data_IF_357036398035
#
_entry.id   IF_357036398035
#
_cell.length_a   1.000
_cell.length_b   1.000
_cell.length_c   1.000
_cell.angle_alpha   90.00
_cell.angle_beta   90.00
_cell.angle_gamma   90.00
#
_symmetry.space_group_name_H-M   'P 1'
#
loop_
_entity.id
_entity.type
_entity.pdbx_description
1 polymer ?
#
# COMPACT_ATOMS: atom_id res chain seq x y z
N UNK A 1 81.50 34.67 5.68
CA UNK A 1 81.35 32.87 5.34
C UNK A 1 79.99 32.54 6.08
N UNK A 2 79.02 32.11 5.40
CA UNK A 2 78.02 30.52 5.68
C UNK A 2 77.53 30.71 6.57
N UNK A 3 76.26 31.17 6.25
CA UNK A 3 74.85 30.27 6.06
C UNK A 3 74.04 29.79 7.35
N UNK A 4 73.01 30.08 8.18
CA UNK A 4 71.88 29.44 7.74
C UNK A 4 71.61 28.05 8.25
N UNK A 5 70.37 27.82 9.11
CA UNK A 5 69.23 27.51 8.65
C UNK A 5 68.21 26.85 9.56
N UNK A 6 67.23 28.17 9.93
CA UNK A 6 65.92 27.68 10.49
C UNK A 6 65.66 25.81 10.15
N UNK A 7 65.07 25.32 11.57
CA UNK A 7 64.08 23.64 11.57
C UNK A 7 62.85 24.06 11.10
N UNK A 8 62.14 23.84 10.57
CA UNK A 8 61.05 24.09 11.09
C UNK A 8 60.51 22.52 11.04
N UNK A 9 59.30 21.87 11.67
CA UNK A 9 59.06 20.62 12.59
C UNK A 9 57.81 20.05 11.75
N UNK A 10 58.29 19.08 10.28
CA UNK A 10 57.21 18.64 9.37
C UNK A 10 56.01 18.13 9.92
N UNK A 11 54.87 18.46 10.08
CA UNK A 11 54.01 17.00 11.08
C UNK A 11 53.54 16.72 9.72
N UNK A 12 54.04 15.39 9.53
CA UNK A 12 53.65 14.34 8.44
C UNK A 12 51.67 14.07 9.01
N UNK A 13 50.82 14.65 8.14
CA UNK A 13 49.52 13.95 8.00
C UNK A 13 49.27 12.73 7.62
N UNK A 14 49.51 11.44 8.62
CA UNK A 14 48.71 10.26 7.66
C UNK A 14 46.89 10.29 7.46
N UNK A 15 47.28 10.73 5.93
CA UNK A 15 45.84 10.66 4.96
C UNK A 15 45.91 9.27 4.98
N UNK A 16 45.24 8.00 6.35
CA UNK A 16 44.86 6.85 5.87
C UNK A 16 43.41 6.87 5.23
N UNK A 17 44.07 6.80 3.95
CA UNK A 17 42.85 6.40 2.62
C UNK A 17 42.06 4.99 2.87
N UNK A 18 41.32 5.02 3.55
CA UNK A 18 39.86 3.70 3.57
C UNK A 18 40.08 3.67 2.14
N UNK A 19 40.92 2.68 1.69
CA UNK A 19 40.67 2.12 0.73
C UNK A 19 39.21 1.01 0.54
N UNK A 20 37.96 1.77 0.16
CA UNK A 20 36.80 0.69 -0.15
C UNK A 20 37.06 -0.42 -0.95
N UNK A 21 36.86 -1.55 -0.06
CA UNK A 21 37.49 -3.07 -0.73
C UNK A 21 36.49 -3.06 -2.02
N UNK A 22 36.90 -3.59 -3.23
CA UNK A 22 35.98 -3.64 -4.43
C UNK A 22 35.56 -4.82 -4.12
N UNK A 23 34.14 -4.33 -4.65
CA UNK A 23 33.23 -4.91 -4.98
C UNK A 23 33.24 -6.31 -5.69
N UNK A 24 32.84 -7.64 -5.42
CA UNK A 24 33.72 -8.80 -5.73
C UNK A 24 33.63 -8.79 -6.89
N UNK A 25 34.98 -8.85 -7.83
CA UNK A 25 35.28 -9.05 -9.07
C UNK A 25 34.92 -10.43 -9.38
N UNK A 26 33.93 -10.45 -10.35
CA UNK A 26 33.43 -11.57 -10.81
C UNK A 26 34.76 -11.87 -12.08
N UNK A 27 35.81 -11.58 -12.19
CA UNK A 27 37.15 -11.24 -13.28
C UNK A 27 37.59 -12.64 -12.51
N UNK A 28 37.66 -13.08 -11.52
CA UNK A 28 38.39 -14.20 -10.96
C UNK A 28 37.81 -15.38 -10.95
N UNK A 29 36.79 -15.69 -11.15
CA UNK A 29 36.23 -16.68 -11.65
C UNK A 29 36.36 -17.66 -12.81
N UNK A 30 36.88 -18.63 -12.09
CA UNK A 30 37.55 -19.87 -13.26
C UNK A 30 36.95 -19.87 -14.46
N UNK A 31 37.33 -19.62 -15.40
CA UNK A 31 36.45 -19.43 -16.37
C UNK A 31 37.10 -20.44 -17.44
N UNK A 32 38.04 -22.06 -17.40
CA UNK A 32 38.24 -23.04 -18.13
C UNK A 32 37.91 -23.85 -18.99
N UNK A 33 36.48 -23.24 -19.19
CA UNK A 33 35.79 -24.36 -20.34
C UNK A 33 35.85 -22.90 -21.10
N UNK A 34 36.17 -22.78 -22.32
CA UNK A 34 36.46 -22.26 -23.47
C UNK A 34 34.61 -22.98 -24.61
N UNK A 35 33.48 -22.39 -23.71
CA UNK A 35 32.35 -23.42 -25.12
C UNK A 35 32.95 -22.82 -26.18
N UNK A 36 33.04 -23.24 -27.63
CA UNK A 36 33.29 -23.23 -28.61
C UNK A 36 32.36 -22.44 -29.19
N UNK A 37 31.60 -22.23 -28.65
CA UNK A 37 30.15 -21.18 -29.17
C UNK A 37 29.89 -19.81 -29.90
N UNK A 38 29.41 -19.71 -30.36
CA UNK A 38 29.51 -18.44 -31.40
C UNK A 38 28.93 -17.42 -29.85
N UNK A 39 30.11 -16.18 -30.51
CA UNK A 39 29.98 -15.62 -28.82
C UNK A 39 28.60 -14.56 -29.04
N UNK A 40 27.85 -14.48 -29.75
CA UNK A 40 26.63 -14.24 -30.28
C UNK A 40 25.68 -14.95 -29.14
N UNK A 41 25.83 -16.12 -29.59
CA UNK A 41 24.57 -17.35 -29.32
C UNK A 41 24.99 -17.11 -27.39
N UNK A 42 26.14 -17.54 -27.44
CA UNK A 42 26.66 -17.74 -26.03
C UNK A 42 25.93 -16.68 -24.58
N UNK A 43 25.93 -15.10 -25.50
CA UNK A 43 25.38 -14.44 -24.76
C UNK A 43 23.30 -14.31 -24.67
N UNK A 44 23.26 -14.54 -25.80
CA UNK A 44 21.77 -14.73 -25.97
C UNK A 44 21.14 -15.89 -25.07
N UNK A 45 21.61 -17.10 -25.09
CA UNK A 45 21.23 -18.46 -24.54
C UNK A 45 21.61 -17.48 -22.98
N UNK A 46 22.24 -17.01 -22.56
CA UNK A 46 22.46 -16.48 -20.91
C UNK A 46 21.84 -15.73 -21.07
N UNK A 47 21.49 -14.67 -21.71
CA UNK A 47 19.84 -13.75 -21.29
C UNK A 47 18.76 -14.39 -21.05
N UNK A 48 18.71 -15.56 -21.82
CA UNK A 48 17.42 -16.37 -21.60
C UNK A 48 17.55 -16.88 -20.37
N UNK A 49 18.39 -17.37 -19.85
CA UNK A 49 18.54 -17.57 -18.78
C UNK A 49 17.67 -17.38 -17.63
N UNK A 50 18.71 -15.71 -17.69
CA UNK A 50 17.80 -14.79 -16.62
C UNK A 50 16.40 -14.61 -16.61
N UNK A 51 15.91 -14.37 -17.64
CA UNK A 51 14.70 -13.92 -17.46
C UNK A 51 13.91 -15.23 -17.73
N UNK A 52 14.48 -16.13 -17.14
CA UNK A 52 13.28 -17.75 -16.57
C UNK A 52 12.56 -17.03 -15.09
N UNK A 53 11.06 -17.85 -14.98
CA UNK A 53 10.09 -17.44 -13.66
C UNK A 53 11.09 -17.48 -12.65
N UNK A 54 12.21 -19.16 -12.80
CA UNK A 54 12.29 -19.22 -11.68
C UNK A 54 13.87 -18.94 -10.89
N UNK A 55 14.66 -17.31 -12.04
CA UNK A 55 15.53 -16.64 -11.42
C UNK A 55 14.59 -15.35 -10.89
N UNK A 56 13.67 -15.05 -10.82
CA UNK A 56 12.62 -13.75 -10.38
C UNK A 56 12.55 -13.88 -8.38
N UNK A 57 13.31 -12.54 -7.75
CA UNK A 57 13.71 -12.37 -6.75
C UNK A 57 14.89 -12.73 -6.08
N UNK A 58 15.76 -13.74 -6.94
CA UNK A 58 17.04 -14.04 -6.78
C UNK A 58 17.76 -12.43 -6.48
N UNK A 59 17.50 -11.32 -6.89
CA UNK A 59 18.25 -10.18 -5.89
C UNK A 59 17.72 -9.92 -4.09
N UNK A 60 17.25 -10.74 -3.93
CA UNK A 60 16.91 -10.66 -2.23
C UNK A 60 17.15 -12.10 -1.30
N UNK A 61 17.23 -13.46 -2.74
CA UNK A 61 17.94 -14.69 -1.93
C UNK A 61 19.34 -14.64 -2.05
N UNK A 62 20.40 -14.04 -3.17
CA UNK A 62 21.64 -14.12 -3.47
C UNK A 62 22.28 -12.38 -3.62
N UNK A 63 21.92 -11.65 -2.99
CA UNK A 63 22.07 -10.17 -3.23
C UNK A 63 23.62 -9.91 -4.31
N UNK A 64 24.66 -10.85 -3.42
CA UNK A 64 26.26 -10.70 -4.07
C UNK A 64 26.26 -11.61 -5.78
N UNK A 65 25.61 -12.85 -5.71
CA UNK A 65 25.68 -13.56 -6.62
C UNK A 65 25.06 -12.94 -7.77
N UNK A 66 23.72 -13.00 -7.45
CA UNK A 66 22.92 -12.20 -8.46
C UNK A 66 23.34 -10.53 -9.12
N UNK A 67 23.81 -9.65 -8.39
CA UNK A 67 24.66 -9.00 -8.60
C UNK A 67 25.47 -8.65 -9.86
N UNK A 68 26.30 -9.59 -9.24
CA UNK A 68 27.52 -10.32 -10.10
C UNK A 68 27.67 -10.66 -11.23
N UNK A 69 26.45 -11.62 -11.29
CA UNK A 69 25.94 -12.42 -12.28
C UNK A 69 25.12 -11.50 -13.54
N UNK A 70 24.50 -10.25 -13.38
CA UNK A 70 23.88 -9.34 -13.98
C UNK A 70 25.16 -8.39 -14.67
N UNK A 71 26.17 -8.25 -13.70
CA UNK A 71 27.32 -7.54 -14.03
C UNK A 71 28.11 -8.00 -14.64
N UNK A 72 28.33 -9.66 -14.61
CA UNK A 72 29.11 -9.92 -15.76
C UNK A 72 28.18 -10.49 -17.21
N UNK A 73 27.18 -10.21 -17.19
CA UNK A 73 25.94 -10.25 -18.21
C UNK A 73 25.88 -9.04 -19.25
N UNK A 74 25.90 -7.98 -18.46
CA UNK A 74 25.86 -6.86 -18.81
C UNK A 74 27.60 -6.37 -19.86
N UNK A 75 28.68 -6.76 -18.72
CA UNK A 75 30.05 -6.96 -19.41
C UNK A 75 29.93 -7.92 -20.70
N UNK A 76 28.95 -8.81 -20.66
CA UNK A 76 29.34 -9.53 -21.99
C UNK A 76 28.53 -8.82 -23.34
N UNK A 77 27.49 -8.13 -22.91
CA UNK A 77 26.72 -7.68 -23.93
C UNK A 77 27.40 -6.38 -24.24
N UNK A 78 28.39 -5.36 -23.53
CA UNK A 78 29.06 -4.49 -24.02
C UNK A 78 30.38 -5.03 -24.81
N UNK A 79 30.60 -6.31 -24.18
CA UNK A 79 32.29 -7.17 -25.39
C UNK A 79 32.14 -7.28 -26.83
N UNK A 80 30.25 -7.83 -26.60
CA UNK A 80 29.67 -8.29 -28.10
C UNK A 80 29.55 -6.60 -28.88
N UNK A 81 29.22 -5.79 -28.41
CA UNK A 81 28.64 -4.60 -29.09
C UNK A 81 30.01 -3.49 -29.87
N UNK A 82 31.06 -4.20 -28.95
CA UNK A 82 32.22 -2.72 -28.55
C UNK A 82 33.37 -3.92 -28.83
N UNK A 83 33.82 -4.86 -29.66
CA UNK A 83 34.84 -5.27 -29.55
C UNK A 83 36.08 -5.07 -29.74
N UNK A 84 36.75 -3.46 -29.74
CA UNK A 84 37.46 -3.57 -29.11
C UNK A 84 38.15 -3.09 -27.85
N UNK A 85 36.98 -3.61 -26.52
CA UNK A 85 36.96 -3.93 -25.69
C UNK A 85 37.42 -5.25 -25.22
N UNK A 86 38.41 -5.50 -25.06
CA UNK A 86 39.29 -6.44 -25.06
C UNK A 86 39.11 -7.33 -23.76
N UNK A 87 38.88 -6.65 -22.69
CA UNK A 87 38.59 -7.64 -21.39
C UNK A 87 37.19 -6.91 -20.50
N UNK A 88 36.27 -7.94 -19.98
CA UNK A 88 36.77 -9.58 -20.25
C UNK A 88 35.94 -10.25 -21.70
N UNK A 89 36.58 -11.04 -22.30
CA UNK A 89 35.86 -11.46 -23.64
C UNK A 89 34.70 -12.19 -23.34
N UNK A 90 33.36 -11.44 -24.59
CA UNK A 90 31.89 -12.24 -24.13
C UNK A 90 32.07 -13.75 -23.38
N UNK A 91 32.67 -14.62 -23.54
CA UNK A 91 32.80 -16.20 -23.22
C UNK A 91 32.90 -15.96 -22.01
N UNK A 92 34.18 -15.51 -21.55
CA UNK A 92 34.43 -14.97 -20.02
C UNK A 92 33.34 -14.52 -18.98
N UNK A 93 33.01 -13.26 -19.93
CA UNK A 93 31.59 -12.65 -18.73
C UNK A 93 30.04 -13.34 -18.95
N UNK A 94 30.17 -14.02 -20.24
CA UNK A 94 28.87 -14.86 -19.91
C UNK A 94 28.92 -16.54 -18.76
N UNK A 95 30.40 -17.29 -19.40
CA UNK A 95 30.53 -18.04 -18.24
C UNK A 95 30.47 -17.84 -17.02
N UNK A 96 31.47 -16.42 -16.25
CA UNK A 96 31.11 -16.05 -14.76
C UNK A 96 29.88 -15.88 -14.84
N UNK A 97 28.52 -15.08 -15.39
CA UNK A 97 27.48 -15.25 -15.22
C UNK A 97 26.43 -15.89 -15.19
N UNK A 98 26.39 -17.29 -15.68
CA UNK A 98 25.74 -18.18 -15.70
C UNK A 98 26.34 -19.32 -14.51
N UNK A 99 27.80 -18.98 -13.70
CA UNK A 99 28.50 -19.92 -12.64
C UNK A 99 27.88 -19.33 -11.66
N UNK A 100 27.72 -17.82 -11.85
CA UNK A 100 27.12 -16.90 -10.61
C UNK A 100 25.43 -17.02 -9.96
N UNK A 101 24.80 -17.40 -11.50
CA UNK A 101 23.58 -17.62 -11.05
C UNK A 101 23.38 -18.54 -11.11
N UNK A 102 23.73 -19.46 -11.02
CA UNK A 102 23.85 -21.60 -10.47
C UNK A 102 23.69 -20.96 -8.85
N UNK A 103 25.14 -20.27 -8.56
CA UNK A 103 25.24 -20.00 -7.18
C UNK A 103 24.43 -19.12 -6.40
N UNK A 104 23.56 -18.12 -7.12
CA UNK A 104 22.32 -17.68 -6.79
C UNK A 104 20.93 -18.63 -6.28
N UNK A 105 20.71 -19.68 -7.74
CA UNK A 105 19.95 -20.40 -7.34
C UNK A 105 20.24 -21.80 -6.31
N UNK A 106 21.04 -21.80 -6.26
CA UNK A 106 21.82 -23.37 -4.73
C UNK A 106 21.66 -22.25 -3.37
N UNK A 107 21.67 -20.81 -3.61
CA UNK A 107 21.78 -20.22 -1.99
C UNK A 107 19.52 -19.71 -1.95
N UNK A 108 19.15 -19.78 -3.02
CA UNK A 108 17.70 -19.83 -2.84
C UNK A 108 17.34 -20.82 -2.14
N UNK A 109 17.45 -22.12 -3.14
CA UNK A 109 17.05 -23.26 -2.78
C UNK A 109 17.53 -23.62 -0.74
N UNK A 110 18.94 -23.39 -0.64
CA UNK A 110 19.46 -23.05 0.73
C UNK A 110 18.37 -22.24 2.21
N UNK A 111 18.08 -21.46 1.43
CA UNK A 111 17.25 -20.32 2.35
C UNK A 111 15.99 -20.97 2.70
N UNK A 112 15.39 -20.95 1.45
CA UNK A 112 14.04 -21.91 1.12
C UNK A 112 13.99 -23.21 2.06
N UNK A 113 15.16 -23.70 2.18
CA UNK A 113 15.05 -25.13 2.87
C UNK A 113 15.43 -24.92 4.40
N UNK A 114 16.69 -24.15 5.01
CA UNK A 114 16.58 -23.88 6.10
C UNK A 114 15.83 -22.56 6.93
N UNK A 115 15.16 -22.12 6.07
CA UNK A 115 14.49 -20.91 6.72
C UNK A 115 13.17 -20.43 6.08
N UNK A 116 12.43 -21.52 5.74
CA UNK A 116 11.04 -21.77 6.02
C UNK A 116 10.02 -21.04 5.87
N UNK A 117 9.84 -20.93 6.94
CA UNK A 117 8.98 -19.84 7.75
C UNK A 117 9.23 -18.51 8.07
N UNK A 118 10.76 -17.99 8.40
CA UNK A 118 11.18 -16.47 7.89
C UNK A 118 10.59 -16.87 6.49
N UNK A 119 10.59 -17.40 5.04
CA UNK A 119 10.17 -17.03 3.94
C UNK A 119 8.73 -16.80 3.67
N UNK A 120 8.31 -17.89 4.43
CA UNK A 120 6.53 -17.37 4.12
C UNK A 120 6.29 -16.00 5.38
N UNK A 121 6.95 -15.25 6.41
CA UNK A 121 6.33 -14.62 6.76
C UNK A 121 7.05 -13.64 5.88
N UNK A 122 8.22 -13.72 5.27
CA UNK A 122 8.22 -12.41 4.39
C UNK A 122 7.52 -12.00 3.43
N UNK A 123 7.16 -13.35 2.96
CA UNK A 123 6.01 -12.79 1.66
C UNK A 123 4.77 -12.73 2.19
N UNK A 124 4.30 -12.73 3.34
CA UNK A 124 2.80 -12.09 4.01
C UNK A 124 3.21 -11.05 4.59
N UNK A 125 4.19 -10.26 4.79
CA UNK A 125 4.48 -8.58 5.10
C UNK A 125 4.74 -8.32 3.68
N UNK A 126 4.81 -8.72 2.73
CA UNK A 126 4.52 -8.28 1.32
C UNK A 126 3.22 -8.27 0.94
N UNK A 127 2.01 -9.56 0.98
CA UNK A 127 0.58 -8.91 1.18
C UNK A 127 0.07 -8.37 1.87
N UNK A 128 0.66 -8.13 3.06
CA UNK A 128 0.10 -6.67 3.92
C UNK A 128 0.61 -5.17 3.54
N UNK A 129 1.29 -5.58 1.97
CA UNK A 129 2.02 -4.23 1.95
C UNK A 129 2.73 -3.06 3.36
N UNK A 130 3.28 -3.89 3.60
CA UNK A 130 4.11 -3.55 4.78
C UNK A 130 5.30 -2.38 4.44
N UNK A 131 5.50 -2.14 3.01
CA UNK A 131 6.48 -0.86 2.45
C UNK A 131 5.66 0.14 2.50
N UNK A 132 4.26 -0.11 2.48
CA UNK A 132 3.26 1.21 2.23
C UNK A 132 2.71 1.76 3.57
N UNK A 133 2.85 1.12 4.09
CA UNK A 133 1.97 1.23 5.95
C UNK A 133 3.18 1.73 6.82
N UNK A 134 4.36 0.96 6.79
CA UNK A 134 5.07 1.25 7.57
C UNK A 134 6.48 1.48 7.22
N UNK A 135 6.87 2.13 6.50
CA UNK A 135 8.01 2.25 5.38
C UNK A 135 9.23 2.19 5.95
N UNK A 136 9.94 2.78 6.78
CA UNK A 136 10.99 3.00 7.85
C UNK A 136 11.48 1.71 8.91
N UNK A 137 10.41 1.37 9.57
CA UNK A 137 10.07 -0.09 9.87
C UNK A 137 10.78 -1.59 9.01
N UNK A 138 9.45 -1.50 7.97
CA UNK A 138 10.12 -1.94 6.45
C UNK A 138 11.39 -1.88 6.71
N UNK A 139 12.06 -1.01 6.11
CA UNK A 139 13.46 -0.58 5.73
C UNK A 139 14.34 -1.08 6.46
N UNK A 140 13.90 -1.47 7.99
CA UNK A 140 15.19 -1.33 8.57
C UNK A 140 14.87 -3.05 8.91
N UNK A 141 13.51 -3.80 8.66
CA UNK A 141 13.37 -4.85 8.74
C UNK A 141 14.34 -5.37 7.57
N UNK A 142 14.37 -5.02 6.05
CA UNK A 142 15.39 -5.59 4.77
C UNK A 142 16.64 -5.67 5.50
N UNK A 143 17.37 -4.59 6.15
CA UNK A 143 18.83 -4.89 6.53
C UNK A 143 19.05 -6.04 7.30
N UNK A 144 17.55 -6.28 8.70
CA UNK A 144 18.07 -7.77 9.15
C UNK A 144 17.97 -9.01 8.13
N UNK A 145 17.09 -8.87 7.53
CA UNK A 145 16.78 -9.61 6.44
C UNK A 145 17.57 -10.10 5.39
N UNK A 146 18.40 -9.03 5.09
CA UNK A 146 19.48 -9.08 3.90
C UNK A 146 20.81 -9.97 4.71
N UNK A 147 21.26 -9.24 6.20
CA UNK A 147 21.72 -10.23 6.94
C UNK A 147 21.74 -11.78 6.96
N UNK A 148 20.80 -11.97 7.25
CA UNK A 148 20.60 -13.64 7.32
C UNK A 148 21.10 -14.00 5.67
N UNK A 149 20.59 -13.65 4.74
CA UNK A 149 20.44 -13.85 3.59
C UNK A 149 22.40 -14.14 3.24
N UNK A 150 22.76 -12.82 3.69
CA UNK A 150 23.94 -12.85 3.39
C UNK A 150 24.77 -14.23 4.18
N UNK A 151 24.06 -14.19 5.44
CA UNK A 151 25.23 -15.55 6.01
C UNK A 151 25.50 -17.30 5.38
N UNK A 152 23.72 -17.29 4.60
CA UNK A 152 23.97 -18.50 3.73
C UNK A 152 24.82 -18.34 2.78
N UNK A 153 24.24 -17.41 2.09
CA UNK A 153 25.32 -16.92 0.51
C UNK A 153 26.58 -17.23 0.89
N UNK A 154 27.25 -17.20 2.02
CA UNK A 154 28.64 -17.19 2.60
C UNK A 154 29.08 -18.46 3.44
N UNK A 155 27.88 -19.44 2.98
CA UNK A 155 27.74 -20.75 3.87
C UNK A 155 27.76 -21.04 5.06
N UNK A 156 27.28 -19.88 5.98
CA UNK A 156 27.67 -19.57 7.31
C UNK A 156 25.94 -19.84 8.17
N UNK A 157 25.74 -21.51 7.40
CA UNK A 157 23.77 -21.33 7.54
C UNK A 157 23.65 -21.56 9.08
N UNK A 158 24.60 -21.80 10.03
CA UNK A 158 24.26 -22.46 11.52
C UNK A 158 24.43 -20.65 12.13
N UNK A 159 25.15 -19.61 11.42
CA UNK A 159 24.81 -18.40 12.19
C UNK A 159 23.58 -17.61 11.63
N UNK A 160 23.05 -17.85 10.59
CA UNK A 160 21.96 -17.37 10.20
C UNK A 160 20.61 -17.89 10.46
N UNK A 161 20.69 -19.33 11.26
CA UNK A 161 19.70 -20.35 11.97
C UNK A 161 19.49 -19.68 13.47
N UNK A 162 21.24 -19.02 14.17
CA UNK A 162 20.81 -18.21 15.49
C UNK A 162 20.19 -16.90 15.59
N UNK A 163 20.18 -16.37 14.33
CA UNK A 163 20.09 -15.13 13.96
C UNK A 163 18.77 -14.64 13.67
N UNK A 164 18.09 -16.00 13.41
CA UNK A 164 16.44 -15.98 12.85
C UNK A 164 15.42 -15.76 13.52
N UNK A 165 15.29 -16.14 14.83
CA UNK A 165 14.59 -15.85 16.03
C UNK A 165 13.89 -14.42 16.08
N UNK A 166 15.54 -13.45 16.61
CA UNK A 166 15.84 -12.43 16.69
C UNK A 166 14.97 -12.03 15.20
N UNK A 167 15.17 -11.45 13.89
CA UNK A 167 14.54 -11.19 13.08
C UNK A 167 12.75 -10.93 13.00
N UNK A 168 13.05 -12.70 13.14
CA UNK A 168 11.39 -12.78 12.90
C UNK A 168 10.26 -12.13 14.34
N UNK A 169 10.88 -11.79 15.31
CA UNK A 169 10.24 -11.01 16.52
C UNK A 169 10.22 -9.64 15.64
N UNK A 170 11.17 -9.09 15.46
CA UNK A 170 10.79 -7.93 14.50
C UNK A 170 9.97 -7.76 13.42
N UNK A 171 9.62 -9.21 12.38
CA UNK A 171 8.63 -9.19 11.48
C UNK A 171 7.84 -9.18 12.46
N UNK A 172 7.27 -9.97 13.35
CA UNK A 172 5.71 -9.81 14.22
C UNK A 172 5.27 -8.38 14.77
N UNK A 173 6.51 -8.05 14.99
CA UNK A 173 5.80 -6.30 15.75
C UNK A 173 5.47 -5.93 14.12
N UNK A 174 6.20 -6.11 13.49
CA UNK A 174 6.04 -5.28 11.92
C UNK A 174 4.49 -5.77 11.33
N UNK A 175 4.08 -6.89 11.80
CA UNK A 175 3.15 -7.79 10.78
C UNK A 175 1.22 -6.90 12.10
N UNK A 176 2.04 -6.91 13.32
CA UNK A 176 1.06 -6.30 13.94
C UNK A 176 1.01 -5.02 13.91
N UNK A 177 1.69 -3.99 13.70
CA UNK A 177 1.66 -2.33 13.13
C UNK A 177 1.33 -2.32 12.14
N UNK A 178 1.82 -2.90 10.71
CA UNK A 178 0.89 -2.96 9.64
C UNK A 178 -0.32 -2.83 9.90
N UNK A 179 -1.30 -4.30 10.23
CA UNK A 179 -2.57 -4.66 10.44
C UNK A 179 -3.07 -3.39 11.05
N UNK A 180 -2.48 -2.80 12.28
CA UNK A 180 -3.46 -1.96 13.37
C UNK A 180 -3.03 -0.87 12.23
N UNK A 181 -2.44 -0.34 11.59
CA UNK A 181 -2.26 1.27 10.56
C UNK A 181 -3.45 0.73 9.21
N UNK A 182 -3.51 -0.08 9.11
CA UNK A 182 -3.78 -0.30 7.71
C UNK A 182 -5.64 -0.96 7.62
N UNK A 183 -6.18 -1.51 9.27
CA UNK A 183 -7.56 -1.64 9.13
C UNK A 183 -8.04 -0.76 10.13
N UNK A 184 -7.74 0.19 10.47
CA UNK A 184 -8.31 1.45 11.18
C UNK A 184 -7.96 2.44 10.50
N UNK A 185 -7.35 3.14 9.66
CA UNK A 185 -6.81 4.16 8.81
C UNK A 185 -8.14 4.73 8.61
N UNK A 186 -9.32 3.46 7.82
CA UNK A 186 -10.44 4.60 7.54
C UNK A 186 -11.65 5.10 8.64
N UNK A 187 -11.08 4.51 9.61
CA UNK A 187 -12.50 4.48 10.62
C UNK A 187 -11.83 5.96 11.33
N UNK A 188 -10.34 6.02 11.74
CA UNK A 188 -9.76 7.28 12.44
C UNK A 188 -9.75 8.15 11.79
N UNK A 189 -9.37 8.74 9.98
CA UNK A 189 -9.54 9.63 9.21
C UNK A 189 -11.44 10.24 9.56
N UNK A 190 -12.27 9.10 9.30
CA UNK A 190 -13.64 9.56 9.58
C UNK A 190 -14.01 10.39 11.00
N UNK A 191 -13.25 9.71 12.15
CA UNK A 191 -13.49 9.65 13.13
C UNK A 191 -12.73 11.47 13.26
N UNK A 192 -11.82 11.99 12.67
CA UNK A 192 -11.10 13.15 12.53
C UNK A 192 -11.99 14.10 12.08
N UNK A 193 -12.51 13.51 10.94
CA UNK A 193 -13.54 13.79 10.44
C UNK A 193 -15.10 14.63 11.18
N UNK A 194 -15.57 13.59 12.13
CA UNK A 194 -16.33 14.33 13.02
C UNK A 194 -15.98 15.03 13.93
N UNK A 195 -14.68 14.32 14.24
CA UNK A 195 -13.90 15.84 15.50
C UNK A 195 -14.46 17.33 14.53
N UNK A 196 -14.05 17.32 13.61
CA UNK A 196 -13.85 18.78 12.80
C UNK A 196 -15.64 19.16 12.84
N UNK A 197 -16.34 18.16 12.21
CA UNK A 197 -17.54 18.30 12.42
C UNK A 197 -18.37 18.50 13.77
N UNK A 198 -17.61 18.66 15.06
CA UNK A 198 -17.61 18.79 16.06
C UNK A 198 -18.79 17.48 17.08
N UNK A 199 -18.44 16.67 16.63
CA UNK A 199 -19.90 15.15 17.00
C UNK A 199 -19.74 15.24 18.53
N UNK A 200 -18.72 15.94 19.19
CA UNK A 200 -19.02 15.58 20.92
C UNK A 200 -19.79 16.43 21.26
N UNK A 201 -20.45 17.29 20.83
CA UNK A 201 -21.36 18.57 20.73
C UNK A 201 -22.61 17.86 20.14
N UNK A 202 -22.65 17.49 18.48
CA UNK A 202 -24.02 17.20 17.91
C UNK A 202 -24.24 15.55 17.72
N UNK A 203 -23.55 14.80 17.98
CA UNK A 203 -23.32 13.43 18.20
C UNK A 203 -22.43 12.58 19.13
N UNK A 204 -22.87 12.94 20.66
CA UNK A 204 -21.99 12.25 21.54
C UNK A 204 -21.66 11.13 21.80
N UNK A 205 -22.98 10.51 21.41
CA UNK A 205 -23.18 8.74 21.56
C UNK A 205 -22.44 8.74 21.00
N UNK A 206 -22.21 8.03 19.13
CA UNK A 206 -21.62 7.45 18.01
C UNK A 206 -20.28 7.96 18.16
N UNK A 207 -20.22 9.10 18.59
CA UNK A 207 -18.48 9.51 18.70
C UNK A 207 -17.74 8.99 19.55
N UNK A 208 -18.57 8.81 20.98
CA UNK A 208 -17.71 8.06 22.05
C UNK A 208 -17.51 6.26 21.89
N UNK A 209 -18.85 5.90 21.15
CA UNK A 209 -18.72 4.46 20.49
C UNK A 209 -18.19 4.51 19.43
N UNK A 210 -17.62 5.24 18.62
CA UNK A 210 -16.74 5.23 17.76
C UNK A 210 -14.86 4.82 18.19
N UNK A 211 -15.21 5.70 19.10
CA UNK A 211 -13.53 5.58 19.87
C UNK A 211 -13.47 4.30 20.44
N UNK A 212 -14.32 4.27 21.37
CA UNK A 212 -14.44 2.80 22.10
C UNK A 212 -13.84 1.69 21.41
N UNK A 213 -14.74 1.47 20.39
CA UNK A 213 -14.55 0.44 19.03
C UNK A 213 -13.06 0.36 18.03
N UNK A 214 -12.66 1.87 18.17
CA UNK A 214 -11.45 1.92 17.32
C UNK A 214 -10.17 1.02 18.65
N UNK A 215 -10.42 1.58 19.70
CA UNK A 215 -9.60 1.32 21.11
C UNK A 215 -9.46 -0.06 21.18
N UNK A 216 -10.67 -1.01 20.95
CA UNK A 216 -11.92 -2.36 21.12
C UNK A 216 -10.77 -2.90 20.20
N UNK A 217 -10.70 -2.77 18.99
CA UNK A 217 -10.01 -3.65 17.67
C UNK A 217 -8.83 -2.86 17.62
N UNK A 218 -8.36 -2.18 18.06
CA UNK A 218 -6.60 -2.15 18.32
C UNK A 218 -6.11 -3.46 19.36
N UNK A 219 -6.87 -3.64 20.72
CA UNK A 219 -6.50 -4.42 21.41
C UNK A 219 -6.85 -5.90 20.82
N UNK A 220 -7.99 -6.11 20.08
CA UNK A 220 -7.58 -7.18 19.22
C UNK A 220 -7.34 -7.72 18.25
N UNK A 221 -6.79 -6.76 17.77
CA UNK A 221 -5.72 -6.76 16.43
C UNK A 221 -4.46 -7.10 17.55
N UNK A 222 -3.95 -6.73 18.24
CA UNK A 222 -2.80 -7.07 19.39
C UNK A 222 -2.88 -8.24 19.53
N UNK A 223 -3.80 -8.79 20.16
CA UNK A 223 -4.03 -10.03 20.91
C UNK A 223 -4.38 -11.52 19.91
N UNK A 224 -5.07 -11.10 18.86
CA UNK A 224 -5.44 -11.57 17.63
C UNK A 224 -5.20 -11.52 16.14
N UNK A 225 -3.60 -11.28 16.03
CA UNK A 225 -2.98 -10.48 14.62
C UNK A 225 -3.79 -11.36 13.44
N UNK A 226 -3.69 -12.89 13.81
CA UNK A 226 -3.87 -13.71 12.99
C UNK A 226 -5.53 -14.22 12.39
N UNK A 227 -6.07 -13.68 13.16
CA UNK A 227 -7.43 -13.99 12.69
C UNK A 227 -7.82 -12.62 11.90
N UNK A 228 -7.73 -12.65 10.79
CA UNK A 228 -7.93 -11.94 9.51
C UNK A 228 -9.47 -11.30 9.19
N UNK A 229 -10.23 -12.30 9.66
CA UNK A 229 -11.78 -12.05 9.80
C UNK A 229 -12.52 -11.74 10.44
N UNK A 230 -11.91 -11.81 11.84
CA UNK A 230 -11.91 -11.04 13.04
C UNK A 230 -11.66 -9.46 13.04
N UNK A 231 -10.48 -9.69 12.42
CA UNK A 231 -10.03 -8.02 12.28
C UNK A 231 -10.96 -7.25 10.98
N UNK A 232 -10.99 -7.62 10.36
CA UNK A 232 -12.16 -7.47 9.24
C UNK A 232 -13.25 -6.76 9.55
N UNK A 233 -13.63 -7.59 10.05
CA UNK A 233 -15.71 -7.51 10.66
C UNK A 233 -15.41 -6.44 11.74
N UNK A 234 -14.20 -6.18 13.01
CA UNK A 234 -14.54 -5.25 13.69
C UNK A 234 -13.86 -4.17 13.19
N UNK A 235 -13.10 -3.70 12.45
CA UNK A 235 -12.68 -2.84 11.69
C UNK A 235 -13.72 -2.30 10.75
N UNK A 236 -14.61 -2.81 10.12
CA UNK A 236 -16.00 -2.52 9.54
C UNK A 236 -16.64 -1.87 10.28
N UNK A 237 -17.02 -2.38 11.77
CA UNK A 237 -17.49 -1.66 12.52
C UNK A 237 -16.96 -0.47 13.34
N UNK A 238 -15.94 -0.18 13.62
CA UNK A 238 -15.37 0.80 13.61
C UNK A 238 -15.54 1.76 12.85
N UNK A 239 -15.43 1.53 11.45
CA UNK A 239 -16.10 2.64 10.58
C UNK A 239 -17.47 3.26 10.16
N UNK A 240 -18.15 2.17 10.40
CA UNK A 240 -19.52 2.19 10.23
C UNK A 240 -19.82 3.18 11.50
N UNK A 241 -19.11 3.25 13.06
CA UNK A 241 -19.45 3.88 13.90
C UNK A 241 -18.91 5.43 13.70
N UNK A 242 -18.14 5.27 13.39
CA UNK A 242 -17.50 6.22 12.91
C UNK A 242 -18.02 7.31 12.17
N UNK A 243 -18.59 6.67 10.97
CA UNK A 243 -19.50 7.37 9.52
C UNK A 243 -20.62 7.89 10.29
N UNK A 244 -21.44 7.40 11.51
CA UNK A 244 -22.62 7.78 12.43
C UNK A 244 -22.02 8.68 12.57
N UNK A 245 -20.90 8.55 13.57
CA UNK A 245 -20.72 9.85 14.56
C UNK A 245 -20.37 11.74 13.37
N UNK A 246 -19.64 10.91 12.58
CA UNK A 246 -19.74 12.42 10.84
C UNK A 246 -20.86 12.42 10.86
N UNK A 247 -21.90 11.51 10.26
CA UNK A 247 -22.95 12.19 9.25
C UNK A 247 -24.21 12.58 10.36
N UNK A 248 -24.34 11.76 11.44
CA UNK A 248 -25.59 12.37 12.61
C UNK A 248 -25.06 13.49 12.93
N UNK A 249 -23.34 14.01 13.11
CA UNK A 249 -22.91 15.98 13.67
C UNK A 249 -23.25 16.68 12.76
N UNK A 250 -23.32 16.00 11.32
CA UNK A 250 -23.40 17.35 10.21
C UNK A 250 -25.00 17.44 10.37
N UNK A 251 -25.47 16.71 10.63
CA UNK A 251 -27.41 16.51 10.47
C UNK A 251 -28.12 17.53 11.83
N UNK A 252 -27.23 17.00 12.63
CA UNK A 252 -27.66 17.60 14.17
C UNK A 252 -27.02 19.26 14.09
N UNK A 253 -25.96 19.78 13.64
CA UNK A 253 -25.89 20.77 13.87
C UNK A 253 -26.45 21.64 12.75
N UNK A 254 -26.30 21.21 11.56
CA UNK A 254 -27.76 21.76 10.66
C UNK A 254 -29.02 21.85 11.32
N UNK A 255 -29.44 21.13 12.53
CA UNK A 255 -31.03 21.29 13.20
C UNK A 255 -31.05 22.22 13.54
N UNK A 256 -29.98 22.35 14.56
CA UNK A 256 -29.67 23.08 15.55
C UNK A 256 -29.83 24.43 15.27
N UNK A 257 -29.28 25.27 13.64
CA UNK A 257 -29.01 26.74 13.54
C UNK A 257 -30.32 26.46 12.68
N UNK A 258 -31.39 25.77 12.54
CA UNK A 258 -32.83 26.21 11.45
C UNK A 258 -33.55 26.99 12.93
N UNK A 259 -34.16 28.31 12.43
CA UNK A 259 -35.16 28.66 12.17
C UNK A 259 -36.79 28.45 12.34
N UNK A 260 -37.78 28.78 13.06
CA UNK A 260 -39.25 28.05 12.38
C UNK A 260 -39.20 27.71 10.82
N UNK A 261 -39.21 28.84 10.34
CA UNK A 261 -39.17 28.55 8.93
C UNK A 261 -38.84 27.41 7.87
N UNK A 262 -37.39 27.34 8.41
CA UNK A 262 -36.43 26.17 7.99
C UNK A 262 -36.42 24.88 8.61
N UNK A 263 -37.70 24.68 9.98
CA UNK A 263 -37.87 23.71 10.11
C UNK A 263 -38.95 23.58 9.78
N UNK A 264 -40.41 24.19 9.18
CA UNK A 264 -41.39 24.18 8.66
C UNK A 264 -40.91 22.75 7.15
N UNK A 265 -39.81 23.98 6.37
CA UNK A 265 -39.93 23.43 5.49
C UNK A 265 -39.29 22.20 5.24
N UNK A 266 -37.73 22.02 5.80
CA UNK A 266 -37.26 20.32 6.05
C UNK A 266 -37.91 19.48 6.50
N UNK A 267 -39.54 19.32 7.20
CA UNK A 267 -40.46 18.91 7.37
C UNK A 267 -41.20 18.24 6.34
N UNK A 268 -41.71 19.57 5.36
CA UNK A 268 -42.19 19.05 4.72
C UNK A 268 -41.18 18.21 3.52
N UNK A 269 -39.95 18.56 3.03
CA UNK A 269 -39.29 18.17 2.25
C UNK A 269 -39.00 16.75 2.89
N UNK A 270 -38.67 16.55 4.28
CA UNK A 270 -38.55 15.12 4.72
C UNK A 270 -39.70 14.53 4.69
N UNK A 271 -41.33 14.87 4.56
CA UNK A 271 -42.33 13.77 4.93
C UNK A 271 -42.62 13.67 3.29
N UNK A 272 -42.27 14.64 2.15
CA UNK A 272 -42.44 14.34 0.51
C UNK A 272 -41.51 12.96 0.35
N UNK A 273 -40.38 13.15 0.85
CA UNK A 273 -39.47 12.01 0.43
C UNK A 273 -39.48 10.79 1.36
N UNK A 274 -40.25 10.99 2.26
CA UNK A 274 -40.46 9.38 2.74
C UNK A 274 -41.63 8.93 2.41
N UNK A 275 -43.02 9.69 1.85
CA UNK A 275 -44.39 9.39 1.43
C UNK A 275 -43.73 8.95 -0.13
N UNK A 276 -42.78 9.15 -1.26
CA UNK A 276 -42.34 8.94 -2.37
C UNK A 276 -42.01 7.72 -1.72
N UNK A 277 -41.08 7.63 -1.05
CA UNK A 277 -40.86 6.16 -1.05
C UNK A 277 -41.86 4.91 -0.55
N UNK A 278 -42.73 5.54 0.18
CA UNK A 278 -44.38 5.00 0.73
C UNK A 278 -44.86 4.52 -0.61
N UNK A 279 -45.05 5.53 -1.18
CA UNK A 279 -45.74 5.47 -2.75
C UNK A 279 -45.17 4.23 -3.68
N UNK A 280 -43.69 4.06 -3.49
CA UNK A 280 -43.59 3.14 -4.87
C UNK A 280 -43.56 1.90 -3.91
N UNK A 281 -44.16 1.61 -2.76
CA UNK A 281 -44.62 0.60 -1.89
C UNK A 281 -46.17 0.04 -2.23
N UNK A 282 -47.14 1.25 -1.91
CA UNK A 282 -47.89 1.38 -1.69
C UNK A 282 -49.20 2.36 -2.50
N UNK A 283 -49.92 1.94 -3.30
CA UNK A 283 -50.62 3.16 -4.35
C UNK A 283 -51.39 4.16 -3.57
N UNK A 284 -51.24 4.50 -2.34
CA UNK A 284 -52.13 5.34 -1.33
C UNK A 284 -51.93 6.69 -1.10
N UNK A 285 -52.92 7.78 -0.79
CA UNK A 285 -52.47 8.60 -1.37
C UNK A 285 -51.92 9.48 -0.35
N UNK A 286 -52.17 10.75 -0.03
CA UNK A 286 -50.90 11.66 0.91
C UNK A 286 -52.22 11.93 2.59
N UNK A 287 -51.67 10.88 3.52
CA UNK A 287 -52.45 11.34 4.91
C UNK A 287 -51.62 12.41 5.21
N UNK A 288 -52.36 13.41 5.94
CA UNK A 288 -51.55 14.32 6.94
C UNK A 288 -51.30 13.77 8.06
N UNK A 289 -49.98 13.04 8.50
CA UNK A 289 -49.51 12.74 8.96
C UNK A 289 -48.12 13.38 9.99
N UNK A 290 -47.86 12.83 10.88
CA UNK A 290 -46.38 12.93 11.66
C UNK A 290 -45.59 12.09 10.74
N UNK A 291 -44.10 12.57 11.46
CA UNK A 291 -43.21 12.04 10.39
C UNK A 291 -43.13 10.27 11.14
N UNK A 292 -43.37 10.38 12.39
CA UNK A 292 -43.18 8.79 13.34
C UNK A 292 -44.58 8.35 12.62
N UNK A 293 -45.68 8.50 12.29
CA UNK A 293 -46.99 8.06 12.19
C UNK A 293 -46.79 7.61 10.65
N UNK A 294 -45.77 8.15 9.57
CA UNK A 294 -44.80 8.11 8.47
C UNK A 294 -44.10 6.66 8.53
N UNK A 295 -43.34 6.78 9.20
CA UNK A 295 -41.87 5.81 9.51
C UNK A 295 -43.15 4.80 10.11
N UNK A 296 -43.74 4.33 10.78
CA UNK A 296 -44.28 3.02 10.96
C UNK A 296 -45.03 2.90 10.25
N UNK A 297 -46.39 3.08 9.65
CA UNK A 297 -46.70 2.80 7.83
C UNK A 297 -45.66 2.23 6.97
N UNK A 298 -44.33 3.23 6.93
CA UNK A 298 -43.66 1.94 5.98
C UNK A 298 -42.90 1.05 6.43
N UNK A 299 -42.70 0.68 7.70
CA UNK A 299 -42.06 -0.16 8.47
C UNK A 299 -43.31 -1.51 8.11
N UNK A 300 -44.48 -0.97 8.49
CA UNK A 300 -45.61 -2.22 8.34
C UNK A 300 -45.54 -2.90 7.01
N UNK A 301 -45.95 -1.73 6.13
CA UNK A 301 -45.60 -2.16 4.76
C UNK A 301 -44.63 -3.02 4.09
N UNK A 302 -43.31 -3.08 4.71
CA UNK A 302 -41.95 -3.44 4.21
C UNK A 302 -42.19 -4.74 5.24
N UNK A 303 -42.79 -5.04 6.13
CA UNK A 303 -43.13 -6.89 6.83
C UNK A 303 -44.45 -7.15 5.68
N UNK A 304 -44.94 -6.45 5.27
CA UNK A 304 -46.15 -6.78 4.97
C UNK A 304 -45.56 -7.95 3.26
N UNK A 305 -44.97 -6.91 2.63
CA UNK A 305 -44.41 -7.65 1.20
C UNK A 305 -43.47 -8.48 1.82
N UNK A 306 -42.60 -8.66 2.22
CA UNK A 306 -41.83 -9.50 2.85
C UNK A 306 -41.85 -10.45 3.21
N UNK A 307 -43.40 -10.79 3.46
CA UNK A 307 -44.10 -12.42 4.12
C UNK A 307 -44.93 -12.52 2.83
N UNK A 308 -45.00 -12.48 2.09
CA UNK A 308 -45.68 -13.14 0.81
C UNK A 308 -44.27 -13.67 -0.45
N UNK A 309 -43.25 -13.76 -0.21
CA UNK A 309 -42.35 -15.32 -0.71
C UNK A 309 -42.75 -16.06 -0.08
N UNK A 310 -42.94 -16.88 -1.24
CA UNK A 310 -43.12 -18.59 -0.84
C UNK A 310 -42.18 -19.35 -0.01
N UNK A 311 -41.84 -20.37 0.86
CA UNK A 311 -41.25 -21.02 1.44
C UNK A 311 -41.03 -22.11 0.20
N UNK A 312 -39.68 -21.51 -0.63
CA UNK A 312 -38.95 -22.86 -1.27
C UNK A 312 -38.13 -23.15 -0.26
N UNK A 313 -39.04 -24.59 0.53
CA UNK A 313 -38.29 -25.63 1.13
C UNK A 313 -37.29 -25.96 -0.06
N UNK A 314 -35.57 -25.17 0.48
CA UNK A 314 -34.84 -26.23 -0.17
C UNK A 314 -33.76 -26.89 0.94
N UNK A 315 -33.98 -27.97 0.68
CA UNK A 315 -33.25 -29.26 1.45
C UNK A 315 -31.43 -29.07 1.26
N UNK A 316 -31.02 -28.55 2.31
CA UNK A 316 -29.62 -28.22 2.35
C UNK A 316 -28.94 -29.69 2.32
N UNK A 317 -28.64 -30.03 1.38
CA UNK A 317 -28.13 -31.43 0.89
C UNK A 317 -26.55 -30.59 1.09
N UNK A 318 -25.66 -31.09 2.01
CA UNK A 318 -24.30 -30.20 2.32
C UNK A 318 -23.52 -31.81 1.10
N UNK A 319 -22.99 -31.16 -0.24
CA UNK A 319 -21.79 -31.85 -1.27
C UNK A 319 -20.72 -30.98 -1.64
N UNK A 320 -19.84 -31.34 -1.44
CA UNK A 320 -18.40 -30.25 -1.29
C UNK A 320 -18.03 -29.94 -2.57
N UNK A 321 -18.25 -29.06 -3.42
CA UNK A 321 -17.65 -28.28 -4.52
C UNK A 321 -17.45 -26.93 -4.45
N UNK A 322 -16.21 -26.61 -5.26
CA UNK A 322 -15.66 -25.38 -5.45
C UNK A 322 -16.16 -24.23 -6.49
N UNK A 323 -16.60 -23.19 -6.02
CA UNK A 323 -16.21 -21.78 -7.00
C UNK A 323 -16.22 -20.76 -6.26
N UNK A 324 -15.42 -19.95 -5.76
CA UNK A 324 -15.32 -18.95 -6.40
C UNK A 324 -16.60 -18.16 -7.34
N UNK A 325 -17.13 -17.44 -6.18
CA UNK A 325 -17.89 -15.91 -6.92
C UNK A 325 -17.71 -14.74 -5.83
N UNK A 326 -17.43 -13.63 -6.51
CA UNK A 326 -16.54 -12.67 -5.97
C UNK A 326 -17.96 -11.58 -5.88
N UNK A 327 -18.60 -12.36 -4.36
CA UNK A 327 -19.83 -10.98 -4.17
C UNK A 327 -19.15 -9.71 -3.20
N UNK A 328 -18.86 -8.75 -3.70
CA UNK A 328 -19.03 -7.53 -2.93
C UNK A 328 -20.05 -7.19 -2.59
N UNK A 329 -20.84 -7.18 -1.38
CA UNK A 329 -21.85 -6.66 -1.01
C UNK A 329 -21.42 -5.35 -0.72
N UNK A 330 -21.88 -4.20 -2.33
CA UNK A 330 -22.36 -2.88 -2.14
C UNK A 330 -22.99 -2.78 -0.95
N UNK A 331 -22.91 -2.73 -0.04
CA UNK A 331 -23.54 -1.45 0.98
C UNK A 331 -22.91 0.06 1.74
N UNK A 332 -23.51 0.81 0.79
CA UNK A 332 -23.26 2.59 1.48
C UNK A 332 -22.99 3.35 -0.21
N UNK A 333 -23.32 3.11 -1.05
CA UNK A 333 -22.92 4.56 -1.98
C UNK A 333 -24.48 4.93 -2.66
N UNK A 334 -26.20 4.41 -1.81
CA UNK A 334 -26.72 5.35 -1.92
C UNK A 334 -27.62 6.34 -0.86
N UNK A 335 -26.13 6.86 0.15
CA UNK A 335 -26.90 8.09 0.85
C UNK A 335 -25.10 9.16 -0.13
N UNK A 336 -24.39 9.53 -0.12
CA UNK A 336 -23.96 10.56 -1.50
C UNK A 336 -24.52 11.00 -2.43
N UNK A 337 -25.82 10.47 -2.75
CA UNK A 337 -26.64 10.84 -3.81
C UNK A 337 -27.91 11.27 -3.24
N UNK A 338 -28.05 11.40 -1.92
CA UNK A 338 -29.00 12.90 -1.27
C UNK A 338 -28.05 13.94 -1.19
N UNK A 339 -27.34 14.16 -1.72
CA UNK A 339 -26.19 15.62 -1.50
C UNK A 339 -26.34 16.10 -2.91
N UNK A 340 -27.50 16.59 -3.83
CA UNK A 340 -27.42 16.90 -5.17
C UNK A 340 -27.74 18.39 -4.83
N UNK A 341 -27.25 19.46 -4.55
CA UNK A 341 -27.33 20.65 -5.28
C UNK A 341 -28.41 21.43 -5.07
N UNK A 342 -28.28 22.27 -4.63
CA UNK A 342 -29.16 23.92 -4.61
C UNK A 342 -28.12 25.07 -4.40
N UNK A 343 -27.58 25.22 -4.91
CA UNK A 343 -26.95 26.84 -5.32
C UNK A 343 -28.05 27.74 -6.28
N UNK A 344 -28.13 28.89 -5.26
CA UNK A 344 -28.31 29.95 -5.61
C UNK A 344 -27.53 31.25 -4.99
N UNK A 345 -26.19 31.26 -6.33
CA UNK A 345 -25.67 32.76 -6.32
C UNK A 345 -25.84 33.89 -5.33
N UNK A 346 -24.70 34.43 -5.53
CA UNK A 346 -24.52 36.08 -5.25
C UNK A 346 -24.60 37.07 -4.31
N UNK A 347 -24.14 37.32 -2.92
CA UNK A 347 -23.78 38.44 -2.86
C UNK A 347 -24.43 39.74 -2.68
N UNK A 348 -24.14 40.82 -1.68
CA UNK A 348 -23.05 41.37 -1.54
C UNK A 348 -22.47 41.85 0.09
N UNK A 349 -21.89 42.09 0.58
CA UNK A 349 -21.03 43.33 1.33
C UNK A 349 -19.51 43.03 1.46
N UNK A 350 -19.06 44.08 0.56
CA UNK A 350 -17.68 44.49 1.05
C UNK A 350 -18.22 45.76 2.11
N UNK A 351 -17.13 45.69 3.07
CA UNK A 351 -15.58 45.95 2.71
C UNK A 351 -15.19 46.34 4.28
N UNK A 352 -13.80 46.05 4.86
CA UNK A 352 -12.59 46.68 5.62
C UNK A 352 -11.27 46.25 5.68
N UNK A 353 -10.57 46.82 4.68
CA UNK A 353 -9.05 46.69 4.52
C UNK A 353 -8.62 46.81 6.17
N UNK A 354 -7.49 46.50 6.00
CA UNK A 354 -5.98 47.39 6.35
C UNK A 354 -5.09 46.31 5.71
N UNK A 355 -4.07 47.46 5.17
CA UNK A 355 -2.69 47.65 4.12
C UNK A 355 -1.94 47.18 4.63
N UNK A 356 -0.93 46.67 4.20
CA UNK A 356 0.64 46.96 3.73
C UNK A 356 1.57 45.89 4.06
N UNK A 357 2.15 45.90 3.25
CA UNK A 357 3.63 45.82 2.57
C UNK A 357 4.40 44.66 2.46
N UNK A 358 5.41 44.40 0.98
CA UNK A 358 6.37 43.94 0.79
C UNK A 358 7.25 42.44 0.56
N UNK A 359 6.79 42.23 0.10
CA UNK A 359 8.42 41.70 -0.99
C UNK A 359 8.36 40.52 -2.31
N UNK A 360 9.20 41.76 -3.05
CA UNK A 360 9.15 41.51 -4.79
C UNK A 360 10.72 40.07 -4.43
N UNK A 361 10.69 39.60 -5.44
CA UNK A 361 11.60 38.93 -6.32
C UNK A 361 11.21 37.68 -7.23
N UNK A 362 11.02 37.77 -8.37
CA UNK A 362 12.17 37.63 -9.80
C UNK A 362 12.54 36.29 -10.08
N UNK A 363 11.94 35.56 -11.02
CA UNK A 363 12.81 35.21 -11.97
C UNK A 363 12.32 34.02 -12.33
N UNK A 364 12.57 33.86 -14.09
CA UNK A 364 12.49 32.87 -15.54
C UNK A 364 11.15 31.86 -15.87
N UNK A 365 10.33 31.79 -16.47
CA UNK A 365 10.42 31.91 -17.98
C UNK A 365 11.29 30.37 -18.58
N UNK A 366 10.57 29.91 -19.31
CA UNK A 366 11.16 29.13 -20.24
C UNK A 366 9.50 28.23 -20.88
N UNK A 367 9.24 29.48 -22.18
CA UNK A 367 9.03 28.31 -23.49
C UNK A 367 8.86 27.30 -23.09
N UNK A 368 7.42 27.07 -24.03
CA UNK A 368 6.61 26.04 -25.54
C UNK A 368 7.18 24.58 -25.75
N UNK A 369 5.72 23.60 -26.04
CA UNK A 369 5.74 23.00 -27.17
C UNK A 369 4.42 22.40 -27.13
N UNK A 370 3.61 22.70 -27.35
CA UNK A 370 2.53 22.26 -28.02
C UNK A 370 2.80 20.55 -28.71
N UNK A 371 2.09 19.46 -28.33
CA UNK A 371 1.87 18.70 -29.48
C UNK A 371 0.27 18.18 -29.25
N UNK A 372 0.02 18.30 -30.59
CA UNK A 372 -1.32 17.77 -30.84
C UNK A 372 -1.21 16.02 -30.98
N UNK A 373 -2.10 15.39 -30.30
CA UNK A 373 -2.19 14.50 -31.13
C UNK A 373 -2.96 13.68 -32.41
N UNK A 374 -2.28 13.37 -33.32
CA UNK A 374 -2.85 12.98 -34.89
C UNK A 374 -3.64 11.31 -34.92
N UNK A 375 -4.59 11.90 -35.40
CA UNK A 375 -5.35 10.42 -35.72
C UNK A 375 -5.05 8.91 -35.81
N UNK A 376 -5.80 8.20 -35.14
CA UNK A 376 -5.58 6.40 -35.59
C UNK A 376 -6.39 6.14 -36.76
N UNK A 377 -6.09 5.53 -37.83
CA UNK A 377 -6.81 5.62 -39.18
C UNK A 377 -6.45 3.85 -39.01
N UNK A 378 -7.73 2.80 -38.69
CA UNK A 378 -7.40 1.64 -39.25
C UNK A 378 -7.71 1.17 -40.44
N UNK A 379 -6.90 0.49 -41.41
CA UNK A 379 -7.38 0.13 -42.69
C UNK A 379 -6.68 -1.35 -42.51
N UNK A 380 -7.24 -2.38 -42.44
CA UNK A 380 -7.19 -4.15 -42.76
C UNK A 380 -6.18 -4.96 -42.31
#
# INVERSE_FOLDING_TARGET
>A
MIISRLLPILIALLIGACASQPENDYQSIETSQVEQDNPRAMYERTAELFARPENLGLEFYSPTYYSSATRALKDAERSLNNPRDKQPSVAQATIAARKLLEKAQLTRAAIERNLKDFVKHRNLLVELEASKWQPEDWKDLQKEMKELVLLIEDDRIKKALKLEPSVRKSMYELEINTLLVSSLNQARKTLDRAEKAEAENYSPYYFNQAQALIADTEIYIRGNYRDRRGIAYRSQKADTEALHAYKTALDSKRLVEFDESDTEDYLIALKQKLFALSNEITETPIIPVTIDELIELLVSNVKLTGSQVPEQETDFNIDDTQSDDDESIEVLEVLDSLYLDDSPGDTPWSESSIDDDEAQNSFDDYSSEEQAFDEVEFVE
#
